data_IF_644104001557
#
_entry.id   IF_644104001557
#
_cell.length_a   1.000
_cell.length_b   1.000
_cell.length_c   1.000
_cell.angle_alpha   90.00
_cell.angle_beta   90.00
_cell.angle_gamma   90.00
#
_symmetry.space_group_name_H-M   'P 1'
#
loop_
_entity.id
_entity.type
_entity.pdbx_description
1 polymer ?
#
# COMPACT_ATOMS: atom_id res chain seq x y z
N UNK A 1 -10.88 -13.33 0.84
CA UNK A 1 -11.65 -11.70 0.58
C UNK A 1 -10.87 -10.69 -0.11
N UNK A 2 -11.32 -9.82 -0.76
CA UNK A 2 -10.42 -8.64 -1.88
C UNK A 2 -10.38 -7.89 -1.35
N UNK A 3 -9.60 -6.56 -0.45
CA UNK A 3 -9.33 -5.81 -0.52
C UNK A 3 -9.01 -4.92 -1.75
N UNK A 4 -9.56 -3.35 -1.67
CA UNK A 4 -9.67 -2.87 -2.70
C UNK A 4 -8.91 -1.75 -2.40
N UNK A 5 -8.43 -0.83 -3.04
CA UNK A 5 -7.29 0.79 -2.52
C UNK A 5 -7.76 1.29 -3.97
N UNK A 6 -7.96 2.45 -2.96
CA UNK A 6 -8.39 3.70 -3.75
C UNK A 6 -7.68 4.87 -3.85
N UNK A 7 -6.77 5.63 -4.66
CA UNK A 7 -6.45 6.90 -4.00
C UNK A 7 -7.17 7.92 -4.26
N UNK A 8 -6.74 8.88 -2.95
CA UNK A 8 -7.28 9.62 -2.47
C UNK A 8 -6.48 11.29 -3.18
N UNK A 9 -7.13 12.07 -4.37
CA UNK A 9 -6.56 13.07 -3.81
C UNK A 9 -6.14 14.59 -3.01
N UNK A 10 -5.36 15.20 -3.01
CA UNK A 10 -5.21 16.51 -2.00
C UNK A 10 -6.57 17.16 -1.91
N UNK A 11 -7.15 17.28 -3.25
CA UNK A 11 -8.74 17.96 -3.23
C UNK A 11 -9.68 17.37 -2.17
N UNK A 12 -9.33 16.11 -2.52
CA UNK A 12 -10.70 15.49 -1.88
C UNK A 12 -10.61 15.13 -0.61
N UNK A 13 -8.92 15.11 -0.01
CA UNK A 13 -8.59 14.90 1.40
C UNK A 13 -9.40 16.12 1.98
N UNK A 14 -9.23 17.29 1.71
CA UNK A 14 -9.22 18.68 1.85
C UNK A 14 -10.60 19.17 2.05
N UNK A 15 -11.73 18.53 1.24
CA UNK A 15 -13.19 18.38 1.20
C UNK A 15 -13.86 17.98 2.29
N UNK A 16 -14.43 19.29 3.80
CA UNK A 16 -15.03 19.07 4.42
C UNK A 16 -16.02 18.00 4.61
N UNK A 17 -16.34 17.64 2.74
CA UNK A 17 -18.05 16.58 2.97
C UNK A 17 -17.42 15.81 2.37
N UNK A 18 -16.01 15.00 2.04
CA UNK A 18 -15.42 14.15 1.55
C UNK A 18 -15.84 12.83 2.47
N UNK A 19 -15.86 12.80 3.48
CA UNK A 19 -15.91 11.64 4.68
C UNK A 19 -17.47 11.77 4.70
N UNK A 20 -18.73 12.19 4.33
CA UNK A 20 -20.04 12.34 4.69
C UNK A 20 -20.51 11.34 3.30
N UNK A 21 -19.74 11.94 1.91
CA UNK A 21 -19.82 11.58 0.59
C UNK A 21 -19.46 10.03 0.46
N UNK A 22 -18.53 9.37 1.28
CA UNK A 22 -18.12 8.13 1.12
C UNK A 22 -18.73 7.72 2.26
N UNK A 23 -19.19 8.05 3.61
CA UNK A 23 -20.46 7.53 4.29
C UNK A 23 -21.59 7.09 3.42
N UNK A 24 -22.04 7.54 2.79
CA UNK A 24 -23.66 7.54 2.02
C UNK A 24 -22.86 6.63 0.68
N UNK A 25 -21.81 6.50 0.41
CA UNK A 25 -21.55 5.70 -0.90
C UNK A 25 -21.56 4.11 -0.25
N UNK A 26 -21.05 3.96 0.98
CA UNK A 26 -20.70 2.82 1.67
C UNK A 26 -22.16 2.15 1.86
N UNK A 27 -23.10 2.87 2.44
CA UNK A 27 -24.38 2.51 2.50
C UNK A 27 -25.47 1.86 1.65
N UNK A 28 -25.00 2.80 0.27
CA UNK A 28 -25.81 2.30 -0.81
C UNK A 28 -25.11 1.10 -1.03
N UNK A 29 -23.82 1.39 -1.45
CA UNK A 29 -23.56 -0.15 -2.30
C UNK A 29 -23.15 -1.25 -1.12
N UNK A 30 -23.62 -1.46 0.33
CA UNK A 30 -23.30 -2.45 0.86
C UNK A 30 -22.16 -3.02 1.31
N UNK A 31 -21.01 -2.09 0.26
CA UNK A 31 -20.01 -2.80 0.92
C UNK A 31 -19.17 -2.34 2.38
N UNK A 32 -18.57 -3.70 2.64
CA UNK A 32 -17.55 -3.78 4.04
C UNK A 32 -17.13 -2.62 3.99
N UNK A 33 -17.10 -1.44 4.71
CA UNK A 33 -15.75 -0.38 4.70
C UNK A 33 -14.07 -1.07 4.98
N UNK A 34 -13.93 -2.38 5.71
CA UNK A 34 -12.75 -3.31 6.18
C UNK A 34 -12.06 -3.85 4.66
N UNK A 35 -13.28 -3.54 3.66
CA UNK A 35 -12.40 -4.26 2.65
C UNK A 35 -11.82 -3.07 1.57
N UNK A 36 -11.66 -1.78 1.89
CA UNK A 36 -11.28 -0.30 1.17
C UNK A 36 -9.99 -0.01 2.18
N UNK A 37 -9.34 0.12 1.33
CA UNK A 37 -8.04 0.68 1.88
C UNK A 37 -8.36 2.39 1.30
N UNK A 38 -7.43 3.34 1.52
CA UNK A 38 -7.70 4.58 0.82
C UNK A 38 -6.78 4.88 1.28
N UNK A 39 -5.38 5.23 -0.23
CA UNK A 39 -4.71 5.49 -0.26
C UNK A 39 -4.11 7.28 -0.54
N UNK A 40 -3.19 7.57 0.37
CA UNK A 40 -2.98 8.95 0.71
C UNK A 40 -1.66 9.59 0.23
N UNK A 41 -1.34 10.46 -0.22
CA UNK A 41 0.47 10.47 -0.61
C UNK A 41 0.97 10.86 0.34
N UNK A 42 2.04 11.11 0.48
CA UNK A 42 3.02 11.98 1.42
C UNK A 42 2.27 13.38 1.84
N UNK A 43 2.85 13.90 0.25
CA UNK A 43 2.71 15.51 -0.14
C UNK A 43 0.97 15.92 -0.06
N UNK A 44 0.09 14.93 -0.03
CA UNK A 44 -1.20 15.42 0.19
C UNK A 44 -1.67 15.47 1.18
N UNK A 45 -1.24 14.62 2.57
CA UNK A 45 -0.98 14.86 4.15
C UNK A 45 -0.46 16.43 4.51
N UNK A 46 0.51 16.93 4.10
CA UNK A 46 1.27 17.84 4.16
C UNK A 46 0.73 19.22 3.68
N UNK A 47 -0.30 19.63 2.74
CA UNK A 47 -0.42 20.40 2.31
C UNK A 47 -1.25 21.44 3.26
N UNK A 48 -2.05 20.74 3.75
CA UNK A 48 -3.08 20.70 4.98
C UNK A 48 -3.33 20.14 6.06
N UNK A 49 -2.01 19.77 6.84
CA UNK A 49 -2.20 18.88 8.02
C UNK A 49 -3.12 18.47 8.77
N UNK A 50 -4.01 19.91 9.31
CA UNK A 50 -4.88 20.00 10.41
C UNK A 50 -6.50 19.10 9.40
N UNK A 51 -6.30 19.48 8.47
CA UNK A 51 -7.81 19.67 7.66
C UNK A 51 -7.14 18.22 7.08
N UNK A 52 -6.16 17.22 6.91
CA UNK A 52 -5.97 16.11 6.45
C UNK A 52 -5.92 14.86 7.29
N UNK A 53 -5.53 15.36 8.94
CA UNK A 53 -6.26 14.62 9.68
C UNK A 53 -7.17 14.38 10.10
N UNK A 54 -8.12 15.24 10.10
CA UNK A 54 -9.73 15.53 10.57
C UNK A 54 -9.97 14.15 9.20
N UNK A 55 -10.07 13.99 7.72
CA UNK A 55 -10.71 13.72 7.10
C UNK A 55 -9.90 12.58 7.35
N UNK A 56 -8.79 11.98 7.42
CA UNK A 56 -8.27 10.99 7.94
C UNK A 56 -8.74 10.16 8.93
N UNK A 57 -9.12 10.71 10.58
CA UNK A 57 -10.14 10.68 11.70
C UNK A 57 -11.37 10.21 11.38
N UNK A 58 -11.91 10.77 10.34
CA UNK A 58 -13.27 10.46 9.98
C UNK A 58 -13.41 9.10 8.78
N UNK A 59 -12.66 9.12 8.11
CA UNK A 59 -12.47 8.03 7.23
C UNK A 59 -11.97 6.65 7.83
N UNK A 60 -11.12 6.78 9.06
CA UNK A 60 -10.53 5.35 9.47
C UNK A 60 -12.18 5.72 11.01
N UNK A 61 -12.71 6.16 10.89
CA UNK A 61 -14.02 5.92 12.19
C UNK A 61 -14.98 5.62 10.91
N UNK A 62 -15.41 5.36 9.87
CA UNK A 62 -16.24 4.64 9.12
C UNK A 62 -15.64 3.49 9.09
N UNK A 63 -14.18 2.78 9.54
CA UNK A 63 -13.91 1.72 9.19
C UNK A 63 -13.14 1.00 7.97
N UNK A 64 -12.94 2.17 7.33
CA UNK A 64 -11.67 2.12 6.30
C UNK A 64 -10.71 1.82 6.98
N UNK A 65 -9.74 1.26 5.60
CA UNK A 65 -7.97 1.46 6.32
C UNK A 65 -7.46 2.45 5.34
N UNK A 66 -6.66 2.77 5.91
CA UNK A 66 -5.80 4.28 5.40
C UNK A 66 -4.66 3.60 5.15
N UNK A 67 -3.60 3.85 4.54
CA UNK A 67 -2.40 3.79 3.50
C UNK A 67 -1.91 5.09 2.96
N UNK A 68 -0.55 5.42 3.35
CA UNK A 68 0.15 6.62 2.79
C UNK A 68 1.30 5.91 1.89
N UNK A 69 0.80 6.55 0.82
CA UNK A 69 1.32 6.09 -0.57
C UNK A 69 2.99 7.09 -0.77
N UNK A 70 3.73 6.86 -1.81
CA UNK A 70 4.82 7.41 -1.85
C UNK A 70 5.81 7.87 -0.60
N UNK A 71 5.86 7.36 0.50
CA UNK A 71 6.19 7.19 1.41
C UNK A 71 8.47 7.56 1.13
N UNK A 72 8.93 8.21 1.52
CA UNK A 72 10.26 8.98 1.31
C UNK A 72 10.88 9.89 0.80
N UNK A 73 9.62 10.43 -0.52
CA UNK A 73 9.63 10.66 -1.22
C UNK A 73 10.13 12.45 -0.96
N UNK A 74 9.07 12.85 0.40
CA UNK A 74 8.56 14.13 0.69
C UNK A 74 9.50 14.62 1.86
N UNK A 75 8.34 15.26 2.66
CA UNK A 75 9.11 15.86 4.08
C UNK A 75 8.28 15.53 5.31
N UNK A 76 7.45 14.70 5.34
CA UNK A 76 6.80 13.99 6.24
C UNK A 76 7.49 14.07 7.77
N UNK A 77 7.04 14.70 8.70
CA UNK A 77 7.83 14.80 10.11
C UNK A 77 7.25 13.46 10.51
N UNK A 78 7.75 12.34 10.88
CA UNK A 78 8.03 11.29 11.85
C UNK A 78 6.85 11.55 12.72
N UNK A 79 6.56 12.26 13.59
CA UNK A 79 5.85 12.49 14.48
C UNK A 79 4.48 12.86 14.12
N UNK A 80 4.38 13.54 12.92
CA UNK A 80 3.20 13.40 12.26
C UNK A 80 2.33 12.40 12.02
N UNK A 81 2.85 11.57 11.33
CA UNK A 81 3.03 10.15 10.95
C UNK A 81 2.45 9.10 12.01
N UNK A 82 3.32 8.97 13.06
CA UNK A 82 2.75 8.63 14.45
C UNK A 82 1.73 8.41 14.84
N UNK A 83 0.62 10.08 15.03
CA UNK A 83 -0.59 10.47 15.37
C UNK A 83 -1.71 10.23 14.42
N UNK A 84 -1.26 9.81 13.24
CA UNK A 84 -2.61 9.21 12.29
C UNK A 84 -3.00 7.54 12.37
N UNK A 85 -4.00 7.49 12.17
CA UNK A 85 -5.34 6.27 12.24
C UNK A 85 -4.46 5.61 11.07
N UNK A 86 -3.47 5.51 10.50
CA UNK A 86 -3.14 4.89 9.27
C UNK A 86 -2.69 3.41 9.84
N UNK A 87 -2.91 2.24 8.49
CA UNK A 87 -2.43 1.16 8.80
C UNK A 87 -1.59 0.44 8.18
N UNK A 88 -0.96 1.51 7.12
CA UNK A 88 0.02 0.65 5.87
C UNK A 88 0.53 2.10 5.79
N UNK A 89 1.69 1.69 5.20
CA UNK A 89 2.64 2.67 4.48
C UNK A 89 3.47 1.89 3.21
N UNK A 90 3.27 2.70 2.40
CA UNK A 90 3.87 2.71 0.81
C UNK A 90 5.19 2.78 0.77
N UNK A 91 6.41 2.45 0.53
CA UNK A 91 7.38 2.16 -0.21
C UNK A 91 7.42 2.88 -1.53
N UNK A 92 7.95 4.02 -1.86
CA UNK A 92 7.54 4.12 -3.46
C UNK A 92 8.57 3.50 -4.19
N UNK A 93 8.19 3.41 -5.33
CA UNK A 93 8.80 2.02 -6.42
C UNK A 93 10.12 2.77 -6.97
N UNK A 94 10.54 3.78 -6.74
CA UNK A 94 11.92 4.39 -7.29
C UNK A 94 13.21 4.04 -6.07
N UNK A 95 12.78 3.81 -4.62
CA UNK A 95 13.69 3.02 -3.78
C UNK A 95 13.90 1.50 -4.12
N UNK A 96 12.85 0.60 -4.20
CA UNK A 96 12.67 -0.45 -4.90
C UNK A 96 13.41 -1.18 -5.99
N UNK A 97 13.26 -0.26 -6.94
CA UNK A 97 14.16 0.12 -8.53
C UNK A 97 15.24 0.27 -8.12
N UNK A 98 15.80 1.01 -7.40
CA UNK A 98 17.04 1.11 -7.13
C UNK A 98 18.12 0.74 -6.41
N UNK A 99 17.48 -0.11 -5.29
CA UNK A 99 18.31 -0.95 -4.21
C UNK A 99 18.94 -1.96 -4.90
N UNK A 100 18.62 -2.26 -5.89
CA UNK A 100 20.08 -3.81 -6.39
C UNK A 100 21.22 -3.21 -6.80
N UNK A 101 21.52 -1.62 -7.31
CA UNK A 101 22.42 -1.24 -7.46
C UNK A 101 23.15 -0.47 -6.42
N UNK A 102 22.14 0.43 -5.59
CA UNK A 102 22.23 1.64 -4.60
C UNK A 102 22.16 1.23 -3.56
N UNK A 103 23.39 1.11 -2.83
CA UNK A 103 23.34 0.62 -1.03
C UNK A 103 22.63 1.93 -0.15
N UNK A 104 22.37 3.28 -0.88
CA UNK A 104 21.69 4.17 0.05
C UNK A 104 20.51 4.06 -0.02
N UNK A 105 19.98 3.30 -1.38
CA UNK A 105 18.52 2.68 -1.06
C UNK A 105 18.12 1.72 -0.49
N UNK A 106 18.89 0.83 -0.42
CA UNK A 106 19.06 -0.61 0.07
C UNK A 106 18.75 -0.04 1.76
N UNK A 107 19.43 0.72 2.14
CA UNK A 107 19.56 1.52 3.80
C UNK A 107 17.91 1.88 3.49
N UNK A 108 17.76 2.79 3.03
CA UNK A 108 16.24 3.90 2.95
C UNK A 108 15.04 2.35 3.02
N UNK A 109 15.06 1.41 2.31
CA UNK A 109 14.10 0.67 2.15
C UNK A 109 13.89 -0.24 3.36
N UNK A 110 15.33 -0.76 3.75
CA UNK A 110 15.18 -1.53 5.35
C UNK A 110 14.69 -0.92 6.61
N UNK A 111 14.98 0.15 6.74
CA UNK A 111 14.64 1.85 7.75
C UNK A 111 13.45 1.85 7.68
N UNK A 112 12.95 2.13 6.35
CA UNK A 112 11.15 2.16 6.43
C UNK A 112 10.18 1.37 6.86
N UNK A 113 10.97 0.15 6.50
CA UNK A 113 10.42 -1.28 6.93
C UNK A 113 10.38 -1.34 8.66
N UNK A 114 11.97 -1.11 9.00
CA UNK A 114 11.46 -1.40 10.60
C UNK A 114 10.90 -0.07 11.37
N UNK A 115 10.50 1.06 10.74
CA UNK A 115 9.90 2.32 11.13
C UNK A 115 8.45 1.77 11.15
N UNK A 116 8.00 1.07 10.22
CA UNK A 116 6.63 1.27 9.69
C UNK A 116 6.70 0.07 10.96
N UNK A 117 7.10 -1.37 11.11
CA UNK A 117 6.80 -1.96 12.21
C UNK A 117 6.79 -1.26 13.06
N UNK A 118 7.93 -0.63 13.75
CA UNK A 118 7.98 -0.17 15.16
C UNK A 118 6.91 1.04 15.29
N UNK A 119 5.65 1.12 14.37
CA UNK A 119 4.42 2.11 14.28
C UNK A 119 3.33 1.28 14.73
N UNK A 120 3.70 -0.37 14.40
CA UNK A 120 2.49 -0.60 14.02
C UNK A 120 1.92 -0.98 12.90
N UNK A 121 2.45 -0.69 11.71
CA UNK A 121 1.86 -0.42 10.21
C UNK A 121 2.72 -1.78 9.43
N UNK A 122 1.53 -1.67 8.36
CA UNK A 122 2.41 -3.16 7.93
C UNK A 122 3.04 -1.85 6.55
N UNK A 123 3.94 -2.51 6.02
CA UNK A 123 4.67 -2.43 4.61
C UNK A 123 4.46 -2.67 3.40
N UNK A 124 4.39 -2.20 2.59
CA UNK A 124 4.23 -2.58 1.42
C UNK A 124 5.48 -2.13 0.22
N UNK A 125 6.11 -2.83 -0.30
CA UNK A 125 6.72 -2.51 -1.34
C UNK A 125 6.08 -2.17 -2.63
N UNK A 126 6.48 -1.01 -3.65
CA UNK A 126 5.56 -0.72 -4.66
C UNK A 126 6.96 -1.43 -5.86
N UNK A 127 6.21 -1.23 -6.57
CA UNK A 127 6.85 -1.54 -8.49
C UNK A 127 7.74 -1.98 -8.35
N UNK A 128 7.60 -3.48 -7.76
CA UNK A 128 9.05 -4.54 -8.18
C UNK A 128 8.54 -5.37 -9.38
N UNK A 129 9.93 -5.28 -10.34
CA UNK A 129 9.83 -5.86 -11.12
C UNK A 129 10.87 -7.24 -11.61
N UNK A 130 11.61 -7.20 -10.76
CA UNK A 130 12.51 -8.10 -10.71
C UNK A 130 12.47 -9.29 -9.29
N UNK A 131 12.82 -10.29 -9.52
CA UNK A 131 12.77 -11.59 -8.85
C UNK A 131 14.19 -10.94 -7.29
N UNK A 132 15.06 -10.59 -7.98
CA UNK A 132 16.07 -10.18 -6.47
C UNK A 132 15.46 -9.29 -5.57
N UNK A 133 14.72 -8.27 -6.14
CA UNK A 133 14.17 -7.42 -5.55
C UNK A 133 13.14 -8.01 -4.31
N UNK A 134 12.35 -8.63 -4.90
CA UNK A 134 11.21 -9.68 -4.51
C UNK A 134 12.30 -10.21 -2.82
N UNK A 135 13.38 -10.65 -3.23
CA UNK A 135 13.63 -11.55 -2.18
C UNK A 135 14.43 -10.77 -1.27
N UNK A 136 15.34 -9.31 -0.98
CA UNK A 136 15.62 -8.95 -0.92
C UNK A 136 14.78 -8.04 0.64
N UNK A 137 13.42 -8.18 0.01
CA UNK A 137 12.28 -7.39 0.41
C UNK A 137 12.06 -8.04 1.61
N UNK A 138 11.85 -9.83 1.21
CA UNK A 138 11.54 -10.93 1.86
C UNK A 138 12.54 -10.93 3.26
N UNK A 139 13.70 -10.80 2.77
CA UNK A 139 15.03 -10.96 3.72
C UNK A 139 14.82 -9.36 4.94
N UNK A 140 14.31 -8.42 4.46
CA UNK A 140 14.10 -6.73 5.02
C UNK A 140 12.85 -7.34 6.27
N UNK A 141 11.90 -8.42 5.91
CA UNK A 141 10.64 -9.03 6.46
C UNK A 141 9.31 -7.98 5.86
N UNK A 142 9.71 -7.23 4.39
CA UNK A 142 8.76 -6.36 4.47
C UNK A 142 6.99 -7.35 4.41
N UNK A 143 6.08 -6.57 5.06
CA UNK A 143 4.38 -7.44 4.94
C UNK A 143 3.77 -7.71 3.36
N UNK A 144 4.11 -6.67 2.57
CA UNK A 144 3.42 -7.16 0.89
C UNK A 144 4.01 -6.38 -0.01
N UNK A 145 4.17 -6.43 -1.01
CA UNK A 145 4.61 -6.91 -2.87
C UNK A 145 3.85 -6.03 -4.00
N UNK A 146 3.96 -5.23 -4.12
CA UNK A 146 3.21 -4.92 -5.57
C UNK A 146 3.85 -4.25 -6.96
N UNK A 147 3.64 -4.69 -7.68
CA UNK A 147 5.00 -4.84 -8.88
C UNK A 147 4.01 -5.83 -10.36
N UNK A 148 4.77 -5.14 -11.15
CA UNK A 148 4.72 -5.85 -12.18
C UNK A 148 5.08 -7.37 -12.05
N UNK A 149 6.11 -7.57 -11.67
CA UNK A 149 6.93 -9.47 -11.44
C UNK A 149 5.52 -10.18 -11.08
N UNK A 150 4.40 -9.83 -10.15
CA UNK A 150 3.67 -9.97 -9.75
C UNK A 150 2.34 -10.22 -10.70
N UNK A 151 1.82 -9.28 -11.53
CA UNK A 151 0.99 -8.58 -12.60
C UNK A 151 1.01 -7.42 -12.91
N UNK A 152 0.37 -7.23 -14.06
CA UNK A 152 0.22 -5.93 -14.86
C UNK A 152 -0.94 -5.64 -14.65
N UNK A 153 -1.69 -4.40 -14.42
CA UNK A 153 -2.75 -4.09 -14.44
C UNK A 153 -3.42 -4.86 -15.51
N UNK A 154 -4.70 -5.18 -14.84
CA UNK A 154 -5.90 -6.11 -15.30
C UNK A 154 -7.08 -5.78 -15.81
N UNK A 155 -8.28 -6.02 -16.46
CA UNK A 155 -9.48 -6.20 -16.69
C UNK A 155 -10.68 -6.46 -15.54
N UNK A 156 -11.49 -6.56 -15.33
CA UNK A 156 -12.18 -6.86 -14.47
C UNK A 156 -12.63 -7.95 -14.04
N UNK A 157 -12.39 -8.87 -15.47
CA UNK A 157 -13.02 -10.38 -15.89
C UNK A 157 -11.45 -10.74 -15.66
N UNK A 158 -10.30 -10.35 -16.86
CA UNK A 158 -9.21 -10.83 -16.56
C UNK A 158 -8.53 -11.02 -14.66
N UNK A 159 -8.83 -10.14 -14.22
CA UNK A 159 -8.93 -9.93 -12.26
C UNK A 159 -9.54 -11.06 -12.00
N UNK A 160 -10.45 -11.51 -11.98
CA UNK A 160 -11.72 -12.79 -11.82
C UNK A 160 -11.08 -14.16 -11.78
N UNK A 161 -10.70 -13.91 -13.64
CA UNK A 161 -9.82 -15.49 -13.81
C UNK A 161 -8.24 -15.19 -13.01
N UNK A 162 -7.88 -14.15 -12.98
CA UNK A 162 -6.35 -14.44 -12.20
C UNK A 162 -6.58 -15.09 -10.55
N UNK A 163 -7.61 -14.34 -10.01
CA UNK A 163 -7.61 -14.52 -8.35
C UNK A 163 -7.96 -15.81 -8.72
N UNK A 164 -9.05 -16.65 -9.18
CA UNK A 164 -9.69 -18.05 -9.54
C UNK A 164 -8.37 -19.11 -9.64
N UNK A 165 -7.23 -18.24 -10.25
CA UNK A 165 -6.02 -19.58 -10.70
C UNK A 165 -4.86 -19.07 -9.37
N UNK A 166 -5.18 -18.32 -8.98
CA UNK A 166 -3.76 -17.65 -7.59
C UNK A 166 -4.92 -17.05 -5.91
N UNK A 167 -5.43 -18.49 -5.37
CA UNK A 167 -6.68 -18.42 -4.90
C UNK A 167 -6.02 -18.23 -3.23
N UNK A 168 -4.31 -18.03 -3.34
CA UNK A 168 -3.49 -17.68 -2.57
C UNK A 168 -3.10 -15.79 -2.71
N UNK A 169 -2.96 -14.86 -1.48
CA UNK A 169 -2.94 -13.70 -1.44
C UNK A 169 -1.42 -13.55 -2.29
N UNK A 170 -1.31 -13.23 -3.72
CA UNK A 170 0.04 -13.20 -4.45
C UNK A 170 1.28 -11.98 -3.75
N UNK A 171 0.17 -10.78 -2.78
CA UNK A 171 1.48 -9.66 -2.06
C UNK A 171 1.75 -10.45 -0.86
N UNK A 172 1.13 -11.30 0.24
CA UNK A 172 1.52 -11.37 1.06
C UNK A 172 3.13 -12.51 1.17
N UNK A 173 4.24 -12.01 1.47
CA UNK A 173 4.92 -12.50 1.41
C UNK A 173 5.38 -14.20 2.72
N UNK A 174 4.23 -14.04 3.21
CA UNK A 174 4.46 -14.99 4.24
C UNK A 174 3.49 -16.61 3.67
N UNK A 175 3.41 -16.27 2.40
CA UNK A 175 2.74 -17.57 1.83
C UNK A 175 3.42 -18.21 0.74
N UNK A 176 3.62 -19.37 1.06
CA UNK A 176 4.68 -20.35 0.27
C UNK A 176 4.57 -20.38 -1.39
N UNK A 177 2.92 -20.37 -1.61
CA UNK A 177 2.79 -20.91 -2.95
C UNK A 177 3.10 -19.71 -4.00
N UNK A 178 3.70 -18.16 -3.59
CA UNK A 178 3.87 -17.15 -4.71
C UNK A 178 5.16 -18.11 -4.99
N UNK A 179 6.11 -18.39 -4.17
CA UNK A 179 8.03 -19.09 -4.55
C UNK A 179 7.15 -19.76 -5.93
N UNK A 180 6.27 -20.36 -5.53
CA UNK A 180 5.78 -21.34 -6.94
C UNK A 180 5.14 -20.84 -8.07
N UNK A 181 4.72 -19.68 -8.18
CA UNK A 181 4.10 -19.65 -9.43
C UNK A 181 5.87 -18.82 -10.30
N UNK A 182 6.16 -18.28 -9.58
CA UNK A 182 7.20 -18.03 -10.50
C UNK A 182 8.21 -18.30 -10.63
N UNK A 183 8.51 -19.84 -9.79
CA UNK A 183 9.20 -20.93 -9.92
C UNK A 183 9.12 -21.89 -11.71
N UNK A 184 7.44 -21.80 -11.88
CA UNK A 184 7.12 -22.64 -13.14
C UNK A 184 7.05 -21.49 -14.24
N UNK A 185 6.80 -20.40 -14.27
CA UNK A 185 7.22 -19.25 -15.46
C UNK A 185 8.42 -19.11 -15.74
N UNK A 186 9.50 -19.62 -14.84
CA UNK A 186 11.17 -20.23 -15.98
C UNK A 186 10.80 -21.70 -16.29
N UNK A 187 10.09 -22.70 -16.54
CA UNK A 187 10.08 -23.50 -17.60
C UNK A 187 9.58 -23.67 -18.46
N UNK A 188 8.79 -22.81 -18.65
CA UNK A 188 8.57 -22.52 -20.40
C UNK A 188 8.82 -21.62 -21.30
#
# INVERSE_FOLDING_TARGET
MIKMSLNISARDLLDSDFASYISHRLQDSGVDPSMICMEITESALMEDPIKARRTVEELHNLGLSISIDDYGTGYSSLAYVKNLPVNELKIDREFIKNMIENKEDVAIVRSTIELGHNLGLKVVAEGIEREEEMQMLKDFGCDQAQGYLISKALTATDMENWISENRSSPSDFTNPQLLRAVEQRKAG
#
